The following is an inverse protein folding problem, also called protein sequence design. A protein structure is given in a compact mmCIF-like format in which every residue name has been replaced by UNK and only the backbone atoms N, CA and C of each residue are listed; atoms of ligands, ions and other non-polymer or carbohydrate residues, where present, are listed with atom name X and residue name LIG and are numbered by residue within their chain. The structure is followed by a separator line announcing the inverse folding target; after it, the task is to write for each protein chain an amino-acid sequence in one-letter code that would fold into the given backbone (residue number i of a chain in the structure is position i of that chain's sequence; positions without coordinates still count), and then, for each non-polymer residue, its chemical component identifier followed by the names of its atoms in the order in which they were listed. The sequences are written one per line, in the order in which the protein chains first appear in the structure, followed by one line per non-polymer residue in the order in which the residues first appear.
data_IF_542324525215
#
_entry.id   IF_542324525215
#
_cell.length_a   1.000
_cell.length_b   1.000
_cell.length_c   1.000
_cell.angle_alpha   90.00
_cell.angle_beta   90.00
_cell.angle_gamma   90.00
#
_symmetry.space_group_name_H-M   'P 1'
#
loop_
_entity.id
_entity.type
_entity.pdbx_description
1 polymer ?
#
# COMPACT_ATOMS: atom_id res chain seq x y z
N UNK A 1 17.78 34.71 -8.26
CA UNK A 1 17.68 33.43 -9.49
C UNK A 1 16.06 33.28 -9.36
N UNK A 2 15.15 33.02 -10.19
CA UNK A 2 14.17 32.42 -9.88
C UNK A 2 14.48 30.85 -9.84
N UNK A 3 14.16 30.26 -8.95
CA UNK A 3 14.40 28.85 -8.60
C UNK A 3 13.50 28.10 -9.37
N UNK A 4 13.50 27.56 -10.44
CA UNK A 4 12.24 26.86 -11.35
C UNK A 4 11.62 26.16 -10.59
N UNK A 5 10.17 25.90 -10.60
CA UNK A 5 9.29 25.21 -10.27
C UNK A 5 9.79 23.82 -9.71
N UNK A 6 10.22 23.41 -11.11
CA UNK A 6 10.50 21.73 -10.97
C UNK A 6 11.33 21.46 -9.85
N UNK A 7 12.54 22.40 -9.62
CA UNK A 7 13.11 22.17 -8.43
C UNK A 7 12.57 22.18 -7.41
N UNK A 8 12.07 22.83 -7.23
CA UNK A 8 10.99 22.62 -5.47
C UNK A 8 9.83 21.73 -5.70
N UNK A 9 9.34 21.30 -6.20
CA UNK A 9 9.13 19.58 -6.08
C UNK A 9 9.90 18.34 -6.06
N UNK A 10 11.26 18.99 -6.79
CA UNK A 10 12.02 17.79 -6.61
C UNK A 10 12.75 17.40 -5.24
N UNK A 11 13.07 18.64 -4.64
CA UNK A 11 13.35 18.96 -3.13
C UNK A 11 12.24 18.60 -2.46
N UNK A 12 10.96 18.52 -2.46
CA UNK A 12 9.97 18.32 -2.04
C UNK A 12 9.69 16.65 -1.95
N UNK A 13 9.81 15.83 -3.06
CA UNK A 13 10.06 14.52 -3.15
C UNK A 13 11.31 13.72 -2.22
N UNK A 14 12.29 14.38 -2.62
CA UNK A 14 13.32 13.75 -2.09
C UNK A 14 13.42 14.34 -0.31
N UNK A 15 12.81 15.41 0.22
CA UNK A 15 12.28 14.93 1.61
C UNK A 15 11.65 14.05 1.84
N UNK A 16 10.72 13.86 1.21
CA UNK A 16 9.61 12.63 1.60
C UNK A 16 10.34 11.41 1.07
N UNK A 17 11.36 11.09 0.15
CA UNK A 17 11.76 10.01 0.44
C UNK A 17 13.00 9.87 1.55
N UNK A 18 13.36 10.72 1.91
CA UNK A 18 14.33 10.66 3.27
C UNK A 18 13.73 10.87 4.55
N UNK A 19 12.21 11.30 4.81
CA UNK A 19 11.19 10.58 5.63
C UNK A 19 11.02 9.48 5.73
N UNK A 20 10.24 9.35 4.53
CA UNK A 20 10.13 7.53 4.42
C UNK A 20 11.53 6.50 4.99
N UNK A 21 12.45 6.86 4.42
CA UNK A 21 13.48 6.41 5.01
C UNK A 21 13.84 6.23 6.61
N UNK A 22 13.61 7.88 7.16
CA UNK A 22 13.64 7.77 8.85
C UNK A 22 12.55 6.96 9.69
N UNK A 23 11.41 6.84 8.28
CA UNK A 23 10.29 6.17 9.54
C UNK A 23 10.55 4.88 9.11
N UNK A 24 10.94 4.31 8.01
CA UNK A 24 11.23 2.64 8.12
C UNK A 24 12.23 2.39 9.13
N UNK A 25 13.46 3.11 8.90
CA UNK A 25 14.77 2.80 10.57
C UNK A 25 13.75 3.00 12.10
N UNK A 26 13.08 3.67 12.30
CA UNK A 26 12.09 3.89 13.50
C UNK A 26 11.62 2.63 13.48
N UNK A 27 10.43 2.14 12.36
CA UNK A 27 9.53 1.02 12.92
C UNK A 27 10.49 -0.02 13.10
N UNK A 28 11.38 -0.59 11.93
CA UNK A 28 11.72 -1.99 11.50
C UNK A 28 13.40 -1.80 12.30
N UNK A 29 13.75 -0.57 12.88
CA UNK A 29 15.00 -0.38 14.30
C UNK A 29 16.22 -0.79 13.04
N UNK A 30 17.29 -1.74 13.06
CA UNK A 30 18.38 -1.43 12.30
C UNK A 30 18.03 -1.63 10.84
N UNK A 31 17.53 -1.24 9.64
CA UNK A 31 17.48 -0.95 8.65
C UNK A 31 18.71 -1.33 7.91
N UNK A 32 20.09 -1.59 8.52
CA UNK A 32 21.43 -1.73 7.72
C UNK A 32 21.09 -3.32 7.03
N UNK A 33 21.16 -3.03 5.70
CA UNK A 33 21.62 -4.00 4.50
C UNK A 33 22.11 -4.69 4.91
N UNK A 34 21.76 -6.21 5.88
CA UNK A 34 22.10 -7.20 6.56
C UNK A 34 22.61 -8.23 5.56
N UNK A 35 23.57 -8.18 4.53
CA UNK A 35 23.65 -8.38 3.66
C UNK A 35 24.57 -9.83 4.69
N UNK A 36 24.00 -10.77 5.07
CA UNK A 36 24.44 -12.05 5.81
C UNK A 36 24.81 -13.14 4.79
N UNK A 37 26.32 -13.19 3.97
CA UNK A 37 26.50 -13.40 3.22
C UNK A 37 26.95 -15.16 3.69
N UNK A 38 26.24 -15.74 4.51
CA UNK A 38 26.42 -17.12 4.84
C UNK A 38 25.62 -18.12 4.27
N UNK A 39 24.79 -18.69 3.49
CA UNK A 39 24.54 -20.06 3.62
C UNK A 39 23.53 -20.08 3.79
N UNK A 40 22.80 -18.96 3.35
CA UNK A 40 21.02 -19.34 3.85
C UNK A 40 20.37 -18.21 2.49
N UNK A 41 19.03 -19.08 2.33
CA UNK A 41 18.37 -18.55 0.64
C UNK A 41 17.59 -17.39 1.61
N UNK A 42 17.98 -16.30 2.50
CA UNK A 42 17.82 -15.28 2.79
C UNK A 42 17.72 -14.17 1.83
N UNK A 43 16.18 -14.08 1.18
CA UNK A 43 15.48 -13.22 0.04
C UNK A 43 15.76 -12.54 0.87
N UNK A 44 16.49 -11.27 -0.04
CA UNK A 44 16.43 -9.88 -0.10
C UNK A 44 15.62 -9.71 -1.55
N UNK A 45 13.97 -9.92 -1.26
CA UNK A 45 13.30 -9.65 -2.58
C UNK A 45 12.06 -8.69 -2.22
N UNK A 46 11.92 -8.71 -0.95
CA UNK A 46 10.85 -7.61 -0.62
C UNK A 46 10.35 -6.40 -0.19
N UNK A 47 12.35 -6.02 0.57
CA UNK A 47 12.49 -4.68 1.35
C UNK A 47 11.90 -3.31 -0.05
N UNK A 48 12.15 -3.83 -1.26
CA UNK A 48 11.86 -2.62 -2.05
C UNK A 48 10.07 -2.33 -1.87
N UNK A 49 9.51 -3.63 -1.91
CA UNK A 49 8.26 -2.93 -1.48
C UNK A 49 7.61 -2.10 -0.50
N UNK A 50 7.94 -2.01 0.85
CA UNK A 50 8.37 -1.74 1.99
C UNK A 50 8.64 -0.10 2.03
N UNK A 51 10.12 -0.15 1.48
CA UNK A 51 10.26 1.39 0.66
C UNK A 51 9.49 1.81 0.21
N UNK A 52 9.07 1.41 -1.06
CA UNK A 52 7.85 2.20 -2.21
C UNK A 52 6.67 2.45 -1.35
N UNK A 53 6.52 1.66 -0.68
CA UNK A 53 4.71 1.89 0.09
C UNK A 53 5.02 2.85 0.99
N UNK A 54 6.27 3.37 2.23
CA UNK A 54 6.39 4.24 2.85
C UNK A 54 6.77 4.89 2.10
N UNK A 55 7.29 5.55 1.04
CA UNK A 55 7.22 6.61 0.16
C UNK A 55 6.12 7.24 -0.10
N UNK A 56 5.57 6.60 -0.65
CA UNK A 56 3.84 6.82 -1.38
C UNK A 56 3.06 7.11 -0.04
N UNK A 57 2.99 6.59 1.14
CA UNK A 57 2.28 6.76 2.31
C UNK A 57 2.58 8.25 2.91
N UNK A 58 4.50 8.29 2.75
CA UNK A 58 4.73 10.02 2.94
C UNK A 58 4.00 11.37 2.27
N UNK A 59 4.52 10.40 0.85
CA UNK A 59 4.37 11.81 -0.17
C UNK A 59 3.07 12.03 -0.80
N UNK A 60 1.86 10.88 -0.71
CA UNK A 60 0.50 11.17 -1.11
C UNK A 60 -0.23 12.22 -0.11
N UNK A 61 -0.40 12.17 1.16
CA UNK A 61 -1.01 13.17 1.99
C UNK A 61 0.16 14.73 1.68
N UNK A 62 0.79 14.60 1.79
CA UNK A 62 1.74 15.91 1.26
C UNK A 62 1.78 16.44 0.25
N UNK A 63 0.97 15.90 -1.04
CA UNK A 63 0.84 16.47 -2.20
C UNK A 63 -0.48 16.16 -2.02
N UNK A 64 -1.43 15.71 -1.95
CA UNK A 64 -2.91 16.15 -1.40
C UNK A 64 -3.43 17.50 -0.51
N UNK A 65 -2.58 17.65 0.66
CA UNK A 65 -2.57 18.95 1.26
C UNK A 65 -2.21 19.87 0.14
N UNK A 66 -0.61 20.15 0.22
CA UNK A 66 -0.27 20.93 -0.95
C UNK A 66 -1.05 21.43 -1.72
N UNK A 67 -1.68 20.54 -2.61
CA UNK A 67 -2.31 21.22 -3.96
C UNK A 67 -3.63 21.56 -3.49
N UNK A 68 -4.59 20.64 -2.36
CA UNK A 68 -5.57 21.47 -1.97
C UNK A 68 -5.60 22.68 -1.85
N UNK A 69 -5.10 23.10 -1.08
CA UNK A 69 -4.55 24.82 -0.69
C UNK A 69 -4.35 25.98 -2.03
N UNK A 70 -4.16 24.72 -3.32
CA UNK A 70 -3.80 25.62 -4.61
C UNK A 70 -5.07 25.03 -5.64
N UNK A 71 -6.32 24.75 -5.02
CA UNK A 71 -7.27 24.33 -5.50
C UNK A 71 -6.84 23.38 -6.73
N UNK A 72 -5.87 22.75 -7.01
CA UNK A 72 -5.69 21.45 -7.54
C UNK A 72 -5.68 22.55 -9.21
N UNK A 73 -5.26 23.76 -9.21
CA UNK A 73 -4.57 24.69 -10.53
C UNK A 73 -3.45 24.22 -11.10
N UNK A 74 -2.40 23.51 -10.35
CA UNK A 74 -1.11 23.52 -11.23
C UNK A 74 -0.73 22.48 -11.35
N UNK A 75 -0.50 22.12 -13.02
CA UNK A 75 -0.39 20.97 -13.61
C UNK A 75 0.47 19.91 -13.09
N UNK A 76 1.78 20.10 -12.50
CA UNK A 76 2.90 19.53 -12.23
C UNK A 76 2.71 18.82 -10.78
N UNK A 77 1.95 19.18 -9.79
CA UNK A 77 2.07 18.57 -8.87
C UNK A 77 0.47 17.67 -8.57
N UNK A 78 -0.86 18.43 -9.73
CA UNK A 78 -1.40 17.02 -9.86
C UNK A 78 -0.80 16.11 -10.22
N UNK A 79 -0.12 16.13 -11.03
CA UNK A 79 0.33 15.06 -12.28
C UNK A 79 1.53 14.13 -11.13
N UNK A 80 2.28 14.90 -10.44
CA UNK A 80 2.87 13.87 -9.17
C UNK A 80 1.86 13.86 -8.11
N UNK A 81 0.67 14.41 -7.87
CA UNK A 81 -0.27 13.22 -7.06
C UNK A 81 -1.05 12.01 -7.55
N UNK A 82 -0.96 12.38 -8.69
CA UNK A 82 -1.93 11.00 -9.77
C UNK A 82 -1.53 10.07 -9.83
N UNK A 83 0.28 10.41 -10.25
CA UNK A 83 1.56 9.19 -10.27
C UNK A 83 1.51 8.04 -8.92
N UNK A 84 1.81 9.30 -7.85
CA UNK A 84 1.34 8.54 -6.26
C UNK A 84 0.51 7.47 -5.68
N UNK A 85 -0.92 7.98 -6.59
CA UNK A 85 -2.01 7.81 -6.32
C UNK A 85 -2.10 6.08 -7.00
N UNK A 86 -1.67 6.23 -8.12
CA UNK A 86 -1.68 4.85 -9.25
C UNK A 86 -1.10 4.11 -8.71
N UNK A 87 0.18 4.76 -8.17
CA UNK A 87 1.53 3.74 -7.66
C UNK A 87 0.95 3.02 -6.27
N UNK A 88 0.05 3.75 -5.23
CA UNK A 88 -0.58 3.02 -4.23
C UNK A 88 -1.38 2.12 -4.41
N UNK A 89 -2.51 2.38 -6.04
CA UNK A 89 -3.34 1.26 -5.99
C UNK A 89 -2.72 -0.40 -6.63
N UNK A 90 -1.46 0.21 -7.33
CA UNK A 90 -0.90 -0.97 -7.84
C UNK A 90 -0.32 -1.74 -6.83
N UNK A 91 0.27 -1.19 -5.82
CA UNK A 91 0.98 -1.46 -4.81
C UNK A 91 -0.28 -2.72 -4.05
N UNK A 92 -1.35 -2.18 -3.96
CA UNK A 92 -2.15 -2.34 -3.02
C UNK A 92 -3.00 -3.95 -3.73
N UNK A 93 -2.84 -3.99 -4.84
CA UNK A 93 -3.70 -4.71 -6.08
C UNK A 93 -2.76 -6.28 -5.40
N UNK A 94 -1.64 -5.62 -5.94
CA UNK A 94 -0.25 -6.92 -5.67
C UNK A 94 -0.38 -7.64 -4.07
N UNK A 95 -0.48 -7.02 -3.28
CA UNK A 95 -1.17 -7.79 -1.73
C UNK A 95 -1.86 -8.45 -1.53
N UNK A 96 -3.13 -7.42 -2.37
CA UNK A 96 -4.34 -8.73 -1.70
C UNK A 96 -4.80 -10.09 -2.46
N UNK A 97 -3.70 -9.70 -4.15
CA UNK A 97 -3.84 -11.12 -4.52
C UNK A 97 -2.59 -12.09 -3.70
N UNK A 98 -1.22 -11.97 -3.11
CA UNK A 98 -0.42 -12.88 -2.30
C UNK A 98 -1.59 -13.64 -1.03
N UNK A 99 -2.43 -12.56 -0.45
CA UNK A 99 -3.20 -12.90 0.54
C UNK A 99 -4.26 -14.07 -0.11
N UNK A 100 -4.84 -13.56 -1.24
CA UNK A 100 -5.84 -14.12 -1.98
C UNK A 100 -5.51 -15.73 -2.08
N UNK A 101 -4.48 -16.11 -2.47
CA UNK A 101 -3.77 -17.15 -2.81
C UNK A 101 -3.05 -18.08 -2.03
N UNK A 102 -2.76 -17.72 -1.00
CA UNK A 102 -1.53 -18.09 0.15
C UNK A 102 -2.83 -19.32 0.96
N UNK A 103 -4.09 -19.00 1.14
CA UNK A 103 -4.60 -19.86 1.99
C UNK A 103 -4.86 -21.20 0.99
N UNK A 104 -4.57 -21.24 -0.01
CA UNK A 104 -4.78 -22.67 -1.27
C UNK A 104 -3.61 -23.18 -1.18
N UNK A 105 -2.14 -22.63 -0.75
CA UNK A 105 -0.62 -23.24 -0.23
C UNK A 105 -0.30 -24.17 0.71
N UNK A 106 -1.09 -23.54 1.50
CA UNK A 106 -1.42 -24.07 2.95
C UNK A 106 -2.00 -24.89 3.32
N UNK A 107 -3.47 -25.46 2.45
CA UNK A 107 -4.28 -25.98 2.97
C UNK A 107 -4.01 -27.71 1.98
N UNK A 108 -3.13 -27.82 1.01
CA UNK A 108 -2.38 -28.86 0.52
C UNK A 108 -1.59 -29.37 1.18
N UNK A 109 -1.88 -29.55 2.71
CA UNK A 109 -1.00 -30.53 3.47
C UNK A 109 -0.61 -32.11 2.93
N UNK A 110 0.62 -32.05 2.45
CA UNK A 110 1.15 -33.45 1.97
C UNK A 110 1.09 -34.48 2.95
N UNK A 111 -0.03 -34.56 3.17
CA UNK A 111 -0.32 -35.78 4.31
C UNK A 111 -1.06 -36.88 3.45
N UNK A 112 -0.15 -37.88 3.11
CA UNK A 112 -0.19 -38.93 2.34
C UNK A 112 -1.23 -40.03 3.24
N UNK A 113 -1.52 -39.86 4.90
CA UNK A 113 -2.57 -40.28 5.27
C UNK A 113 -3.45 -39.55 5.84
N UNK A 114 -4.93 -39.75 5.67
CA UNK A 114 -5.72 -39.28 6.92
C UNK A 114 -5.21 -40.14 8.21
N UNK A 115 -6.15 -39.39 9.43
CA UNK A 115 -5.50 -40.24 10.58
C UNK A 115 -6.87 -40.52 11.04
N UNK A 116 -6.82 -42.34 10.98
CA UNK A 116 -7.81 -43.18 11.47
C UNK A 116 -8.85 -42.86 12.86
N UNK A 117 -8.42 -41.73 12.92
CA UNK A 117 -10.01 -41.57 14.00
C UNK A 117 -11.23 -40.25 13.65
N UNK A 118 -10.99 -40.18 12.37
CA UNK A 118 -12.24 -39.47 11.65
C UNK A 118 -12.86 -40.07 11.37
N UNK A 119 -13.55 -41.16 11.83
CA UNK A 119 -14.99 -41.48 11.68
C UNK A 119 -15.80 -41.22 12.90
N UNK A 120 -17.01 -40.57 12.86
CA UNK A 120 -18.08 -39.91 14.26
C UNK A 120 -17.56 -39.03 14.98
N UNK A 121 -17.90 -37.43 13.97
CA UNK A 121 -18.34 -36.67 14.64
C UNK A 121 -18.72 -35.49 13.06
N UNK A 122 -20.34 -35.99 13.29
CA UNK A 122 -20.75 -35.05 12.27
C UNK A 122 -21.69 -33.69 13.59
N UNK A 123 -20.42 -33.07 13.47
CA UNK A 123 -20.38 -31.45 13.78
C UNK A 123 -20.87 -30.62 12.66
N UNK A 124 -22.24 -30.89 12.57
CA UNK A 124 -22.79 -29.47 12.29
C UNK A 124 -22.26 -28.24 11.94
N UNK A 125 -21.88 -27.94 10.34
CA UNK A 125 -20.97 -26.80 9.79
C UNK A 125 -22.24 -25.35 10.39
N UNK A 126 -21.65 -25.26 11.62
CA UNK A 126 -22.47 -23.96 11.82
C UNK A 126 -21.47 -23.07 10.84
N UNK A 127 -21.59 -23.10 10.02
CA UNK A 127 -20.74 -21.47 9.52
C UNK A 127 -20.76 -20.35 10.45
N UNK A 128 -19.86 -19.73 10.57
CA UNK A 128 -19.36 -19.12 11.43
C UNK A 128 -20.22 -17.83 10.45
N UNK A 129 -21.21 -17.32 11.75
CA UNK A 129 -21.89 -15.80 11.48
C UNK A 129 -20.92 -14.83 11.30
N UNK A 130 -19.74 -14.91 10.64
CA UNK A 130 -18.86 -14.18 10.23
C UNK A 130 -19.87 -12.91 9.86
N UNK A 131 -19.85 -11.94 11.52
CA UNK A 131 -20.64 -10.73 11.19
C UNK A 131 -20.19 -9.81 9.99
N UNK A 132 -20.71 -8.76 9.51
CA UNK A 132 -20.28 -8.26 8.86
C UNK A 132 -19.10 -7.30 8.99
N UNK A 133 -19.03 -7.39 10.32
CA UNK A 133 -18.04 -6.23 10.86
C UNK A 133 -16.84 -7.29 10.86
N UNK A 134 -16.55 -8.63 11.35
CA UNK A 134 -15.17 -8.98 11.39
C UNK A 134 -14.76 -9.70 9.84
N UNK A 135 -15.82 -9.39 8.86
CA UNK A 135 -15.12 -9.35 7.70
C UNK A 135 -14.04 -7.39 7.35
N UNK A 136 -14.82 -6.98 7.46
CA UNK A 136 -14.41 -5.04 7.95
C UNK A 136 -13.19 -5.75 8.72
N UNK A 137 -13.12 -5.78 9.64
CA UNK A 137 -11.66 -5.77 10.63
C UNK A 137 -10.54 -6.63 10.29
N UNK A 138 -10.41 -7.17 9.51
CA UNK A 138 -9.23 -7.96 8.29
C UNK A 138 -8.13 -6.82 8.20
N UNK A 139 -6.92 -7.07 8.10
CA UNK A 139 -5.75 -6.14 7.82
C UNK A 139 -6.18 -5.67 6.23
N UNK A 140 -6.47 -6.63 5.54
CA UNK A 140 -6.64 -6.24 4.23
C UNK A 140 -8.04 -5.30 3.77
N UNK A 141 -8.78 -5.53 4.33
CA UNK A 141 -9.89 -4.90 4.07
C UNK A 141 -10.16 -3.26 4.59
N UNK A 142 -8.67 -2.81 5.58
CA UNK A 142 -8.51 -1.80 5.70
C UNK A 142 -7.79 -0.92 4.54
N UNK A 143 -6.94 -1.65 4.30
CA UNK A 143 -6.27 -0.69 2.91
C UNK A 143 -7.14 -1.03 1.53
N UNK A 144 -7.90 -2.02 1.31
CA UNK A 144 -9.17 -1.72 0.58
C UNK A 144 -9.76 -0.75 0.26
N UNK A 145 -10.63 0.14 1.97
CA UNK A 145 -11.29 1.00 2.37
C UNK A 145 -10.11 2.39 1.86
N UNK A 146 -8.88 2.08 2.25
CA UNK A 146 -8.44 3.38 2.12
C UNK A 146 -8.16 3.60 0.88
N UNK A 147 -7.70 2.32 -0.22
CA UNK A 147 -7.95 2.57 -1.76
C UNK A 147 -9.02 2.93 -2.20
N UNK A 148 -10.15 3.19 -1.82
CA UNK A 148 -11.35 3.38 -2.54
C UNK A 148 -11.37 5.12 -2.01
N UNK A 149 -10.93 5.04 -0.90
CA UNK A 149 -10.85 6.30 -0.37
C UNK A 149 -9.09 7.64 -1.32
N UNK A 150 -8.21 6.49 -1.43
CA UNK A 150 -7.05 7.22 -2.72
C UNK A 150 -7.49 7.48 -3.98
N UNK A 151 -8.25 6.43 -4.59
CA UNK A 151 -9.15 6.87 -5.84
C UNK A 151 -10.23 7.80 -5.81
N UNK A 152 -11.27 7.90 -4.81
CA UNK A 152 -12.22 9.41 -4.59
C UNK A 152 -11.75 10.72 -4.31
N UNK A 153 -10.14 10.44 -3.53
CA UNK A 153 -9.43 11.36 -3.49
C UNK A 153 -8.82 12.28 -5.11
N UNK A 154 -8.07 10.89 -5.60
CA UNK A 154 -7.47 11.68 -7.34
C UNK A 154 -9.21 11.92 -7.88
N UNK A 155 -10.22 11.16 -8.38
CA UNK A 155 -11.42 11.78 -8.89
C UNK A 155 -12.23 13.05 -8.76
N UNK A 156 -11.71 13.17 -7.44
CA UNK A 156 -12.10 14.67 -6.75
C UNK A 156 -11.10 15.98 -7.47
N UNK A 157 -9.94 15.20 -7.43
CA UNK A 157 -9.03 16.64 -7.60
C UNK A 157 -9.00 16.57 -9.13
N UNK A 158 -9.53 15.22 -10.28
CA UNK A 158 -9.50 15.59 -11.39
C UNK A 158 -10.47 16.92 -11.83
N UNK A 159 -11.89 16.28 -11.21
CA UNK A 159 -13.04 16.94 -11.52
C UNK A 159 -12.64 18.44 -10.90
N UNK A 160 -11.98 18.72 -10.22
CA UNK A 160 -11.83 20.13 -9.49
C UNK A 160 -10.99 20.89 -10.82
N UNK A 161 -9.58 20.48 -11.18
CA UNK A 161 -8.85 20.59 -11.77
C UNK A 161 -10.08 20.73 -13.66
N UNK A 162 -10.70 19.95 -13.92
CA UNK A 162 -10.73 20.35 -15.04
C UNK A 162 -12.56 21.39 -15.15
N UNK A 163 -12.85 21.47 -14.05
CA UNK A 163 -14.02 22.62 -13.72
C UNK A 163 -13.14 24.18 -13.26
N UNK A 164 -11.97 24.09 -13.12
CA UNK A 164 -11.03 25.00 -13.60
C UNK A 164 -10.47 25.22 -14.50
N UNK A 165 -10.61 24.50 -15.03
CA UNK A 165 -10.30 24.98 -16.79
C UNK A 165 -11.27 25.40 -17.64
N UNK A 166 -12.08 25.28 -17.46
CA UNK A 166 -13.76 25.63 -18.23
C UNK A 166 -14.21 26.55 -17.87
N UNK A 167 -14.07 27.38 -16.33
CA UNK A 167 -13.98 29.02 -16.11
C UNK A 167 -13.19 29.55 -15.85
#
# INVERSE_FOLDING_TARGET
MKIKPILIEIAWLLGCAVASYGILVIILGNFGLGISLHDTYFVIKDQYYLIWLSFVLASFPIYFIKESRHSFKRRLPLFIFLILGLGFSSLIIKVSFIFLFLPEIGKNGWTVYPPLSVHNRATTNILPQEGFLSIFLTPINYLILFQITVISLMLFATYKYGKSMNN
#
